data_IF_229399674997
#
_entry.id   IF_229399674997
#
_cell.length_a   1.000
_cell.length_b   1.000
_cell.length_c   1.000
_cell.angle_alpha   90.00
_cell.angle_beta   90.00
_cell.angle_gamma   90.00
#
_symmetry.space_group_name_H-M   'P 1'
#
loop_
_entity.id
_entity.type
_entity.pdbx_description
1 polymer ?
#
# COMPACT_ATOMS: atom_id res chain seq x y z
N UNK A 1 59.65 14.26 51.34
CA UNK A 1 61.15 13.36 50.74
C UNK A 1 60.43 13.50 49.07
N UNK A 2 60.94 14.35 48.21
CA UNK A 2 61.64 13.64 46.85
C UNK A 2 60.95 12.38 46.27
N UNK A 3 60.91 12.67 45.04
CA UNK A 3 62.36 13.42 43.34
C UNK A 3 61.19 13.54 42.44
N UNK A 4 61.12 14.31 41.62
CA UNK A 4 61.59 14.96 40.62
C UNK A 4 61.81 13.86 39.21
N UNK A 5 61.22 14.82 38.38
CA UNK A 5 61.58 15.16 37.24
C UNK A 5 61.75 13.87 35.83
N UNK A 6 60.93 13.96 34.96
CA UNK A 6 61.70 14.28 33.48
C UNK A 6 60.79 14.39 32.46
N UNK A 7 60.89 15.84 31.27
CA UNK A 7 60.45 15.98 30.73
C UNK A 7 61.21 15.75 29.55
N UNK A 8 61.04 15.24 28.44
CA UNK A 8 61.76 15.08 27.27
C UNK A 8 61.04 15.55 25.96
N UNK A 9 60.95 16.55 25.63
CA UNK A 9 60.51 17.31 24.42
C UNK A 9 61.02 16.58 23.32
N UNK A 10 59.99 16.50 22.03
CA UNK A 10 60.03 15.97 20.35
C UNK A 10 59.68 17.22 20.01
N UNK A 11 60.95 17.64 19.11
CA UNK A 11 60.83 18.44 17.88
C UNK A 11 59.52 18.49 16.96
N UNK A 12 58.84 19.57 16.64
CA UNK A 12 58.62 19.91 15.43
C UNK A 12 59.77 19.94 14.28
N UNK A 13 58.37 18.87 13.43
CA UNK A 13 58.68 18.94 11.85
C UNK A 13 57.70 19.66 11.36
N UNK A 14 58.77 20.83 10.48
CA UNK A 14 57.55 21.47 9.13
C UNK A 14 57.15 20.64 7.99
N UNK A 15 56.78 19.99 7.52
CA UNK A 15 57.02 19.67 6.16
C UNK A 15 55.18 19.94 5.69
N UNK A 16 55.61 20.24 4.26
CA UNK A 16 54.85 21.21 3.36
C UNK A 16 53.68 21.24 2.49
N UNK A 17 53.36 22.02 2.76
CA UNK A 17 51.97 22.14 1.57
C UNK A 17 52.49 21.21 0.58
N UNK A 18 51.67 20.11 0.31
CA UNK A 18 51.91 19.40 -0.82
C UNK A 18 50.34 19.55 -1.65
N UNK A 19 49.69 20.08 -2.63
CA UNK A 19 48.51 20.09 -3.51
C UNK A 19 47.07 18.74 -3.38
N UNK A 20 46.14 19.68 -2.35
CA UNK A 20 44.96 18.54 -2.44
C UNK A 20 44.49 18.32 -3.84
N UNK A 21 44.62 17.57 -4.95
CA UNK A 21 44.27 17.31 -6.03
C UNK A 21 42.43 17.10 -5.80
N UNK A 22 41.47 17.80 -6.45
CA UNK A 22 40.48 18.13 -6.53
C UNK A 22 40.03 16.49 -7.00
N UNK A 23 39.45 15.50 -6.31
CA UNK A 23 38.77 14.65 -6.97
C UNK A 23 37.76 14.88 -8.52
N UNK A 24 37.46 13.87 -9.15
CA UNK A 24 37.33 14.49 -10.63
C UNK A 24 35.65 13.82 -10.03
N UNK A 25 34.86 15.25 -10.50
CA UNK A 25 33.29 14.82 -10.51
C UNK A 25 33.43 14.11 -11.54
N UNK A 26 32.96 12.89 -11.47
CA UNK A 26 32.21 12.17 -12.69
C UNK A 26 30.68 12.50 -12.47
N UNK A 27 30.06 13.59 -13.85
CA UNK A 27 29.36 13.92 -14.46
C UNK A 27 28.81 12.50 -15.43
N UNK A 28 27.81 12.00 -14.46
CA UNK A 28 27.10 10.73 -15.45
C UNK A 28 26.75 11.68 -16.01
N UNK A 29 26.95 11.54 -17.30
CA UNK A 29 26.08 12.35 -18.63
C UNK A 29 24.46 11.34 -18.74
N UNK A 30 23.22 12.42 -18.83
CA UNK A 30 22.06 11.86 -19.09
C UNK A 30 22.50 11.55 -20.47
N UNK A 31 21.94 10.72 -21.04
CA UNK A 31 22.67 10.59 -22.56
C UNK A 31 20.74 10.30 -23.05
N UNK A 32 19.96 11.34 -23.56
CA UNK A 32 18.83 11.41 -23.91
C UNK A 32 18.37 10.71 -24.90
N UNK A 33 19.24 9.79 -25.92
CA UNK A 33 19.14 8.95 -26.87
C UNK A 33 19.25 7.78 -26.86
N UNK A 34 18.24 6.65 -26.54
CA UNK A 34 18.12 5.70 -25.91
C UNK A 34 17.07 5.47 -27.11
N UNK A 35 16.60 5.45 -28.21
CA UNK A 35 16.15 4.65 -29.11
C UNK A 35 15.19 3.43 -28.50
N UNK A 36 14.03 4.28 -27.91
CA UNK A 36 12.86 3.28 -28.23
C UNK A 36 12.24 2.30 -28.79
N UNK A 37 12.92 1.43 -29.23
CA UNK A 37 12.57 0.61 -30.66
C UNK A 37 10.76 0.56 -30.43
N UNK A 38 10.01 1.12 -31.32
CA UNK A 38 8.43 0.88 -31.09
C UNK A 38 8.20 -0.42 -31.07
N UNK A 39 7.71 -1.05 -29.88
CA UNK A 39 6.73 -2.49 -30.66
C UNK A 39 5.61 -2.02 -31.75
N UNK A 40 5.68 -2.79 -32.75
CA UNK A 40 4.42 -2.91 -33.49
C UNK A 40 3.48 -2.51 -33.37
N UNK A 41 2.83 -1.94 -33.55
CA UNK A 41 1.25 -1.48 -33.51
C UNK A 41 0.44 -2.66 -34.31
N UNK A 42 0.36 -3.74 -33.52
CA UNK A 42 -0.61 -4.40 -34.02
C UNK A 42 -2.25 -3.91 -33.74
N UNK A 43 -2.92 -3.50 -35.11
CA UNK A 43 -4.17 -3.07 -34.86
C UNK A 43 -5.21 -3.81 -34.13
N UNK A 44 -5.49 -3.75 -32.88
CA UNK A 44 -6.67 -4.19 -32.22
C UNK A 44 -7.58 -2.99 -32.39
N UNK A 45 -8.01 -2.22 -32.90
CA UNK A 45 -9.07 -1.60 -33.52
C UNK A 45 -10.54 -1.89 -33.44
N UNK A 46 -10.97 -2.54 -32.22
CA UNK A 46 -12.20 -2.52 -32.61
C UNK A 46 -12.60 -3.40 -30.78
N UNK A 47 -13.41 -2.70 -30.05
CA UNK A 47 -13.76 -3.03 -28.70
C UNK A 47 -13.25 -2.78 -27.68
N UNK A 48 -12.93 -0.97 -27.63
CA UNK A 48 -12.57 -0.80 -26.18
C UNK A 48 -14.31 0.03 -25.41
N UNK A 49 -14.47 -0.54 -24.29
CA UNK A 49 -15.56 -0.25 -23.71
C UNK A 49 -15.20 1.57 -23.32
N UNK A 50 -16.11 2.34 -23.61
CA UNK A 50 -16.15 3.44 -23.03
C UNK A 50 -15.01 4.10 -21.37
N UNK A 51 -14.55 4.69 -21.78
CA UNK A 51 -13.57 4.88 -21.09
C UNK A 51 -13.55 5.38 -19.46
N UNK A 52 -14.21 4.23 -18.50
CA UNK A 52 -14.30 4.44 -17.43
C UNK A 52 -13.52 5.48 -16.78
N UNK A 53 -14.01 5.27 -15.25
CA UNK A 53 -13.14 6.21 -14.15
C UNK A 53 -11.48 6.27 -14.40
N UNK A 54 -10.66 6.85 -14.59
CA UNK A 54 -9.15 7.06 -14.70
C UNK A 54 -9.09 7.06 -13.33
N UNK A 55 -8.19 6.64 -12.37
CA UNK A 55 -8.22 6.88 -10.73
C UNK A 55 -5.98 6.82 -11.15
N UNK A 56 -5.56 7.59 -10.16
CA UNK A 56 -4.21 7.50 -9.72
C UNK A 56 -4.03 7.21 -7.99
N UNK A 57 -3.81 5.76 -7.89
CA UNK A 57 -3.95 5.36 -6.77
C UNK A 57 -2.29 5.19 -5.82
N UNK A 58 -2.38 5.36 -4.77
CA UNK A 58 -1.35 5.17 -3.96
C UNK A 58 -1.44 4.32 -2.91
N UNK A 59 -0.35 3.67 -2.66
CA UNK A 59 -0.46 2.66 -1.25
C UNK A 59 1.12 3.01 -0.95
N UNK A 60 1.01 3.47 0.62
CA UNK A 60 1.91 3.56 1.62
C UNK A 60 2.06 3.22 2.67
N UNK A 61 3.02 2.35 3.11
CA UNK A 61 3.14 2.61 4.95
C UNK A 61 4.16 3.58 5.26
N UNK A 62 3.64 4.64 6.19
CA UNK A 62 4.26 6.08 6.43
C UNK A 62 5.26 5.38 7.93
N UNK A 63 4.93 4.51 8.14
CA UNK A 63 5.82 4.08 9.12
C UNK A 63 5.11 4.91 10.73
N UNK A 64 4.76 3.77 11.74
CA UNK A 64 4.32 5.03 12.88
C UNK A 64 5.14 5.50 13.41
N UNK A 65 4.71 6.50 14.20
CA UNK A 65 5.16 7.88 14.30
C UNK A 65 5.53 7.82 15.79
N UNK A 66 5.15 6.69 16.55
CA UNK A 66 5.87 6.32 18.16
C UNK A 66 7.23 5.59 18.11
N UNK A 67 7.68 5.33 16.74
CA UNK A 67 8.98 4.12 16.56
C UNK A 67 10.34 4.82 17.01
N UNK A 68 11.06 3.90 18.04
CA UNK A 68 12.19 5.01 18.31
C UNK A 68 13.64 4.67 17.21
N UNK A 69 13.60 5.73 16.25
CA UNK A 69 13.59 5.73 14.91
C UNK A 69 15.15 6.52 14.85
N UNK A 70 15.58 7.08 15.84
CA UNK A 70 16.32 8.37 16.11
C UNK A 70 16.10 9.36 14.78
N UNK A 71 16.78 9.53 14.05
CA UNK A 71 16.91 10.79 12.76
C UNK A 71 16.01 10.54 11.80
N UNK A 72 15.49 9.33 11.83
CA UNK A 72 14.42 8.54 11.36
C UNK A 72 12.66 8.87 12.03
N UNK A 73 12.83 9.35 13.09
CA UNK A 73 11.70 9.90 13.64
C UNK A 73 10.52 10.77 12.87
N UNK A 74 9.37 10.82 13.24
CA UNK A 74 8.33 11.23 12.51
C UNK A 74 8.42 12.77 12.15
N UNK A 75 8.40 13.43 13.34
CA UNK A 75 8.84 14.76 13.54
C UNK A 75 10.12 15.25 12.63
N UNK A 76 10.86 14.33 11.86
CA UNK A 76 11.83 14.92 11.11
C UNK A 76 11.03 14.62 9.83
N UNK A 77 10.18 13.57 9.82
CA UNK A 77 10.12 13.09 8.24
C UNK A 77 8.65 13.60 7.70
N UNK A 78 7.65 13.87 8.45
CA UNK A 78 6.24 14.04 8.11
C UNK A 78 6.36 15.27 6.96
N UNK A 79 7.22 16.07 7.00
CA UNK A 79 6.84 17.55 5.56
C UNK A 79 7.42 16.68 4.44
N UNK A 80 8.25 15.70 4.56
CA UNK A 80 8.86 14.64 3.46
C UNK A 80 7.22 13.91 3.08
N UNK A 81 7.12 13.29 3.54
CA UNK A 81 5.38 12.87 3.47
C UNK A 81 4.67 13.59 2.45
N UNK A 82 4.29 14.93 3.35
CA UNK A 82 3.57 15.67 2.59
C UNK A 82 4.09 16.10 1.24
N UNK A 83 5.29 16.47 1.12
CA UNK A 83 5.56 16.83 -0.08
C UNK A 83 5.33 16.22 -1.29
N UNK A 84 5.59 14.37 -0.90
CA UNK A 84 5.46 13.54 -1.63
C UNK A 84 4.00 13.70 -2.33
N UNK A 85 3.26 13.47 -1.13
CA UNK A 85 1.84 12.95 -1.52
C UNK A 85 1.40 14.74 -2.25
N UNK A 86 1.76 15.80 -1.95
CA UNK A 86 1.34 16.84 -2.41
C UNK A 86 1.92 16.93 -4.12
N UNK A 87 2.91 16.48 -4.06
CA UNK A 87 3.60 16.42 -5.51
C UNK A 87 2.77 15.24 -6.61
N UNK A 88 2.29 13.84 -6.21
CA UNK A 88 1.91 12.78 -7.09
C UNK A 88 0.68 12.97 -6.77
N UNK A 89 -0.03 13.82 -6.22
CA UNK A 89 -1.64 14.25 -5.85
C UNK A 89 -2.40 12.93 -6.21
N UNK A 90 -2.12 12.10 -4.98
CA UNK A 90 -3.10 10.84 -5.68
C UNK A 90 -4.67 11.01 -5.59
N UNK A 91 -5.53 10.41 -6.51
CA UNK A 91 -7.03 10.61 -6.04
C UNK A 91 -6.99 9.98 -4.96
N UNK A 92 -6.80 8.25 -4.83
CA UNK A 92 -7.12 7.74 -3.52
C UNK A 92 -5.73 7.12 -2.83
N UNK A 93 -5.28 7.33 -1.40
CA UNK A 93 -4.57 7.12 -1.28
C UNK A 93 -4.76 6.13 0.25
N UNK A 94 -3.90 4.63 0.03
CA UNK A 94 -3.91 3.52 1.17
C UNK A 94 -2.65 3.95 2.08
N UNK A 95 -2.90 4.53 3.50
CA UNK A 95 -1.74 4.62 5.01
C UNK A 95 -2.03 3.05 5.49
N UNK A 96 -0.54 2.51 5.76
CA UNK A 96 -0.19 1.85 6.72
C UNK A 96 0.05 2.32 7.39
N UNK A 97 0.24 2.06 9.03
CA UNK A 97 0.86 1.94 10.57
C UNK A 97 0.76 3.34 11.04
N UNK A 98 -0.36 4.58 10.36
CA UNK A 98 -1.10 5.55 10.59
C UNK A 98 -1.17 5.51 12.02
N UNK A 99 -0.96 6.58 13.02
CA UNK A 99 -1.35 6.75 14.38
C UNK A 99 -2.42 8.06 13.96
N UNK A 100 -3.12 7.98 14.98
CA UNK A 100 -4.28 9.08 14.99
C UNK A 100 -3.77 10.39 14.77
N UNK A 101 -2.81 11.07 15.73
CA UNK A 101 -1.64 11.81 15.60
C UNK A 101 -1.32 12.27 14.03
N UNK A 102 -0.69 11.16 13.53
CA UNK A 102 -0.30 11.69 12.54
C UNK A 102 -1.19 11.63 11.41
N UNK A 103 -2.48 10.82 11.41
CA UNK A 103 -3.85 11.32 10.50
C UNK A 103 -4.04 12.43 10.65
N UNK A 104 -4.54 13.16 11.78
CA UNK A 104 -4.36 14.83 11.93
C UNK A 104 -3.38 15.55 11.40
N UNK A 105 -2.49 15.40 11.75
CA UNK A 105 -1.30 16.38 10.70
C UNK A 105 -0.79 15.96 9.37
N UNK A 106 -1.41 14.75 8.99
CA UNK A 106 -1.80 15.04 7.57
C UNK A 106 -2.83 15.14 6.88
N UNK A 107 -3.83 15.12 7.39
CA UNK A 107 -5.32 16.19 6.91
C UNK A 107 -4.57 17.22 7.51
N UNK A 108 -4.24 18.36 8.00
CA UNK A 108 -3.88 19.95 8.16
C UNK A 108 -3.33 20.41 7.10
N UNK A 109 -2.19 19.34 6.97
CA UNK A 109 -1.17 19.15 5.28
C UNK A 109 -1.56 19.04 3.82
N UNK A 110 -2.95 18.34 3.77
CA UNK A 110 -3.52 17.73 2.56
C UNK A 110 -4.94 18.49 2.46
N UNK A 111 -5.18 19.64 2.70
CA UNK A 111 -6.67 20.13 3.51
C UNK A 111 -7.81 19.79 2.35
N UNK A 112 -7.30 19.55 0.59
CA UNK A 112 -8.03 18.90 -0.08
C UNK A 112 -8.39 17.66 -0.26
N UNK A 113 -7.94 16.60 0.89
CA UNK A 113 -8.13 15.10 1.30
C UNK A 113 -8.92 15.06 2.36
N UNK A 114 -10.32 14.28 1.79
CA UNK A 114 -11.29 13.30 3.56
C UNK A 114 -10.63 12.13 3.79
N UNK A 115 -10.73 11.93 4.72
CA UNK A 115 -10.25 10.23 5.13
C UNK A 115 -11.25 9.04 5.61
N UNK A 116 -11.27 8.05 4.97
CA UNK A 116 -12.33 6.96 5.68
C UNK A 116 -11.26 6.14 6.88
N UNK A 117 -11.66 6.12 8.11
CA UNK A 117 -10.94 5.60 9.08
C UNK A 117 -11.31 4.73 10.02
N UNK A 118 -11.18 3.64 10.76
CA UNK A 118 -11.88 2.93 11.67
C UNK A 118 -12.26 4.69 12.04
N UNK A 119 -13.34 4.61 13.56
CA UNK A 119 -13.61 5.22 14.92
C UNK A 119 -12.53 4.69 15.76
N UNK A 120 -12.21 5.86 16.25
CA UNK A 120 -11.25 5.76 17.52
C UNK A 120 -11.86 4.72 18.70
N UNK A 121 -11.28 3.39 18.46
CA UNK A 121 -11.59 2.37 19.60
C UNK A 121 -11.06 3.08 21.06
N UNK A 122 -11.83 3.63 22.41
CA UNK A 122 -11.36 4.34 22.81
C UNK A 122 -10.58 3.05 23.93
N UNK A 123 -9.30 3.82 24.10
CA UNK A 123 -8.15 2.51 25.24
C UNK A 123 -7.62 1.40 24.36
N UNK A 124 -7.74 1.02 22.57
CA UNK A 124 -7.12 0.78 22.19
C UNK A 124 -6.40 1.72 20.83
N UNK A 125 -4.73 1.43 20.84
CA UNK A 125 -3.69 1.53 20.41
C UNK A 125 -3.91 1.15 19.28
N UNK A 126 -4.46 1.10 18.41
CA UNK A 126 -4.61 0.52 16.98
C UNK A 126 -3.38 0.84 15.62
N UNK A 127 -2.90 0.84 15.20
CA UNK A 127 -2.21 1.20 13.91
C UNK A 127 -3.50 1.30 12.97
N UNK A 128 -3.58 2.37 12.22
CA UNK A 128 -4.89 2.49 10.99
C UNK A 128 -4.28 2.01 10.05
N UNK A 129 -5.50 1.73 9.21
CA UNK A 129 -5.13 1.37 7.82
C UNK A 129 -5.95 2.57 6.98
N UNK A 130 -5.58 3.54 7.67
CA UNK A 130 -6.52 4.92 6.84
C UNK A 130 -6.55 4.89 5.15
N UNK A 131 -7.58 5.31 4.90
CA UNK A 131 -7.55 6.24 3.40
C UNK A 131 -8.10 7.06 2.87
N UNK A 132 -7.25 7.64 2.06
CA UNK A 132 -7.56 9.58 1.92
C UNK A 132 -7.48 9.49 0.38
N UNK A 133 -8.97 10.52 0.46
CA UNK A 133 -9.55 10.43 -1.21
C UNK A 133 -9.56 12.36 -1.24
N UNK A 134 -9.24 12.43 -2.73
CA UNK A 134 -9.59 13.87 -2.63
C UNK A 134 -11.07 14.42 -2.47
N UNK A 135 -11.30 15.02 -1.87
CA UNK A 135 -12.49 15.33 -1.66
C UNK A 135 -13.35 16.19 -2.14
N UNK A 136 -12.80 16.77 -3.60
CA UNK A 136 -13.32 17.33 -4.81
C UNK A 136 -13.82 16.97 -5.83
N UNK A 137 -13.19 15.73 -5.94
CA UNK A 137 -13.48 14.93 -6.85
C UNK A 137 -14.53 13.48 -6.36
N UNK A 138 -14.33 13.06 -5.46
CA UNK A 138 -14.99 11.99 -4.77
C UNK A 138 -16.10 12.33 -3.50
N UNK A 139 -16.65 11.67 -3.20
CA UNK A 139 -17.62 11.42 -1.82
C UNK A 139 -17.51 10.25 -0.99
N UNK A 140 -17.56 10.13 0.12
CA UNK A 140 -17.93 8.97 0.75
C UNK A 140 -19.27 8.55 0.92
N UNK A 141 -19.67 7.20 0.21
CA UNK A 141 -20.45 6.63 0.70
C UNK A 141 -21.03 5.51 1.64
N UNK A 142 -19.71 4.87 1.46
CA UNK A 142 -20.48 3.74 2.44
C UNK A 142 -18.43 3.65 3.20
N UNK A 143 -18.51 2.86 4.16
CA UNK A 143 -17.07 2.72 4.73
C UNK A 143 -16.79 1.46 6.07
N UNK A 144 -16.12 1.13 6.15
CA UNK A 144 -15.79 0.15 7.87
C UNK A 144 -14.47 -0.95 7.59
N UNK A 145 -14.23 -1.20 9.09
CA UNK A 145 -13.77 -1.57 9.89
C UNK A 145 -13.76 -2.92 9.78
N UNK A 146 -12.98 -3.86 9.69
CA UNK A 146 -13.10 -5.55 10.37
C UNK A 146 -11.32 -5.82 10.63
N UNK A 147 -11.58 -6.93 11.19
CA UNK A 147 -9.86 -7.27 12.15
C UNK A 147 -10.17 -8.39 11.74
N UNK A 148 -8.55 -8.84 11.04
CA UNK A 148 -8.20 -10.06 11.18
C UNK A 148 -8.54 -11.40 12.18
N UNK A 149 -9.36 -11.67 12.25
CA UNK A 149 -9.91 -12.44 13.56
C UNK A 149 -11.15 -13.48 13.13
N UNK A 150 -10.94 -14.57 14.30
CA UNK A 150 -12.59 -15.40 14.06
C UNK A 150 -13.52 -14.56 14.28
N UNK A 151 -13.45 -13.10 15.15
CA UNK A 151 -14.24 -12.36 15.50
C UNK A 151 -14.27 -11.00 14.98
N UNK A 152 -14.54 -10.91 13.58
CA UNK A 152 -13.67 -9.84 12.54
C UNK A 152 -14.70 -8.59 12.99
N UNK A 153 -15.97 -8.70 13.72
CA UNK A 153 -16.34 -6.71 14.10
C UNK A 153 -16.19 -6.57 15.53
N UNK A 154 -15.52 -7.51 16.59
CA UNK A 154 -14.90 -7.01 17.64
C UNK A 154 -13.71 -6.15 17.45
N UNK A 155 -13.72 -4.68 17.96
CA UNK A 155 -12.51 -3.90 18.08
C UNK A 155 -11.75 -4.70 18.27
N UNK A 156 -10.53 -4.68 18.05
CA UNK A 156 -8.96 -4.76 18.74
C UNK A 156 -8.76 -6.34 18.37
N UNK A 157 -10.15 -7.18 18.07
CA UNK A 157 -10.01 -8.64 17.89
C UNK A 157 -8.29 -9.19 17.25
N UNK A 158 -7.71 -10.08 18.24
CA UNK A 158 -6.69 -10.78 17.48
C UNK A 158 -7.10 -12.38 16.76
N UNK A 159 -6.38 -12.51 15.51
CA UNK A 159 -6.55 -13.91 15.55
C UNK A 159 -5.41 -14.96 14.81
N UNK A 160 -5.49 -16.24 14.66
CA UNK A 160 -4.46 -16.95 13.79
C UNK A 160 -3.27 -17.06 14.26
N UNK A 161 -2.74 -16.40 15.35
CA UNK A 161 -1.36 -16.12 15.95
C UNK A 161 -0.95 -14.74 15.90
N UNK A 162 -1.82 -13.62 15.84
CA UNK A 162 -1.35 -12.18 15.34
C UNK A 162 -0.71 -11.51 17.21
N UNK A 163 0.02 -11.28 16.84
CA UNK A 163 0.85 -10.55 18.28
C UNK A 163 -0.52 -8.96 18.48
N UNK A 164 -0.71 -8.56 17.30
CA UNK A 164 -1.04 -7.27 17.14
C UNK A 164 -2.72 -7.32 16.54
N UNK A 165 -3.29 -6.48 16.76
CA UNK A 165 -4.30 -6.49 15.85
C UNK A 165 -4.31 -6.03 14.53
N UNK A 166 -5.07 -6.80 13.61
CA UNK A 166 -4.63 -6.36 11.72
C UNK A 166 -5.98 -5.95 11.42
N UNK A 167 -6.06 -5.15 10.84
CA UNK A 167 -7.21 -4.89 10.23
C UNK A 167 -7.43 -4.46 8.55
N UNK A 168 -8.36 -4.82 8.15
CA UNK A 168 -9.14 -3.96 6.44
C UNK A 168 -9.56 -2.83 7.02
N UNK A 169 -9.62 -1.29 6.40
CA UNK A 169 -10.56 -0.68 6.11
C UNK A 169 -10.54 -0.44 5.27
N UNK A 170 -11.92 -0.53 4.75
CA UNK A 170 -12.22 -0.33 3.58
C UNK A 170 -13.56 1.13 3.20
N UNK A 171 -14.07 1.52 2.06
CA UNK A 171 -14.44 2.64 1.61
C UNK A 171 -14.98 2.42 0.08
N UNK A 172 -16.54 2.54 -0.03
CA UNK A 172 -17.32 2.95 -1.55
C UNK A 172 -17.09 3.91 -1.22
N UNK A 173 -16.88 4.80 -2.63
CA UNK A 173 -16.34 6.04 -3.24
C UNK A 173 -17.31 6.36 -4.53
N UNK A 174 -17.72 7.37 -4.53
CA UNK A 174 -18.30 7.83 -5.60
C UNK A 174 -17.79 8.77 -6.71
N UNK A 175 -17.53 9.07 -7.37
CA UNK A 175 -17.24 9.85 -8.20
C UNK A 175 -18.15 10.95 -8.76
N UNK A 176 -18.02 12.30 -8.33
CA UNK A 176 -18.65 13.42 -8.43
C UNK A 176 -19.44 13.79 -9.15
N UNK A 177 -18.54 13.46 -10.60
CA UNK A 177 -19.35 13.86 -12.14
C UNK A 177 -20.11 12.84 -12.35
N UNK A 178 -18.99 11.69 -12.72
CA UNK A 178 -19.63 10.73 -13.47
C UNK A 178 -20.53 9.43 -12.63
N UNK A 179 -20.80 9.86 -11.41
CA UNK A 179 -21.91 9.26 -10.14
C UNK A 179 -20.96 7.55 -10.46
N UNK A 180 -19.69 7.30 -10.53
CA UNK A 180 -19.51 5.73 -10.79
C UNK A 180 -18.90 5.73 -9.64
N UNK A 181 -19.55 4.72 -9.15
CA UNK A 181 -19.00 4.11 -7.78
C UNK A 181 -17.43 3.30 -7.99
N UNK A 182 -16.90 3.34 -7.02
CA UNK A 182 -15.77 1.37 -6.36
C UNK A 182 -15.19 1.93 -5.25
N UNK A 183 -14.81 -0.08 -4.88
CA UNK A 183 -14.47 0.04 -3.33
C UNK A 183 -13.23 0.17 -3.36
N UNK A 184 -12.49 0.46 -2.59
CA UNK A 184 -11.29 0.66 -2.09
C UNK A 184 -10.73 0.01 -0.70
N UNK A 185 -10.32 -1.19 -0.77
CA UNK A 185 -9.32 -1.51 0.50
C UNK A 185 -8.78 -1.44 0.97
N UNK A 186 -7.54 -1.04 1.99
CA UNK A 186 -6.72 -1.08 2.56
C UNK A 186 -6.05 -1.93 3.80
N UNK A 187 -5.25 -2.48 3.74
CA UNK A 187 -4.81 -3.89 4.53
C UNK A 187 -3.38 -3.53 5.04
N UNK A 188 -3.41 -4.26 6.40
CA UNK A 188 -1.71 -4.26 6.80
C UNK A 188 -1.63 -5.63 7.69
N UNK A 189 -1.44 -6.38 6.92
CA UNK A 189 -0.98 -8.29 7.10
C UNK A 189 -0.13 -8.53 8.30
N UNK A 190 -0.06 -9.28 9.11
CA UNK A 190 0.73 -9.98 10.13
C UNK A 190 2.45 -9.73 9.44
N UNK A 191 3.29 -9.50 9.98
CA UNK A 191 4.54 -9.51 9.69
C UNK A 191 5.12 -11.25 10.69
N UNK A 192 4.85 -11.25 11.20
CA UNK A 192 5.08 -12.41 11.98
C UNK A 192 4.53 -13.55 11.43
N UNK A 193 3.09 -14.02 11.97
CA UNK A 193 2.21 -15.33 11.71
C UNK A 193 2.33 -15.27 10.04
N UNK A 194 3.01 -16.47 9.59
CA UNK A 194 2.55 -17.13 8.03
C UNK A 194 1.04 -17.65 8.74
N UNK A 195 0.59 -17.89 9.10
CA UNK A 195 -0.79 -18.64 9.28
C UNK A 195 -1.91 -17.77 9.53
N UNK A 196 -1.34 -16.65 10.19
CA UNK A 196 -2.24 -15.25 10.09
C UNK A 196 -2.85 -14.46 8.64
N UNK A 197 -1.22 -14.20 7.94
CA UNK A 197 -1.28 -14.09 6.36
C UNK A 197 -2.39 -14.79 5.41
N UNK A 198 -2.39 -16.00 5.86
CA UNK A 198 -3.04 -17.20 4.94
C UNK A 198 -4.69 -16.87 5.21
N UNK A 199 -4.98 -16.69 6.28
CA UNK A 199 -6.03 -16.88 6.93
C UNK A 199 -6.62 -15.29 6.59
N UNK A 200 -5.81 -14.25 6.45
CA UNK A 200 -6.21 -12.90 6.40
C UNK A 200 -6.73 -13.05 5.06
N UNK A 201 -5.91 -13.72 3.65
CA UNK A 201 -6.23 -13.09 2.74
C UNK A 201 -7.18 -13.92 1.73
N UNK A 202 -7.57 -15.22 2.95
CA UNK A 202 -8.78 -15.97 2.31
C UNK A 202 -9.98 -15.27 2.93
N UNK A 203 -9.85 -14.61 4.10
CA UNK A 203 -11.13 -14.06 4.59
C UNK A 203 -11.10 -13.02 3.97
N UNK A 204 -10.07 -11.94 3.71
CA UNK A 204 -10.21 -10.86 2.69
C UNK A 204 -10.82 -10.93 1.54
N UNK A 205 -10.57 -11.74 0.63
CA UNK A 205 -11.02 -12.37 -0.24
C UNK A 205 -12.81 -12.33 -0.64
N UNK A 206 -13.10 -13.24 0.78
CA UNK A 206 -14.50 -13.49 0.73
C UNK A 206 -15.50 -12.48 1.06
N UNK A 207 -14.43 -11.63 2.10
CA UNK A 207 -15.74 -10.46 2.34
C UNK A 207 -15.63 -9.66 1.19
N UNK A 208 -14.65 -9.21 0.49
CA UNK A 208 -14.84 -8.49 -0.99
C UNK A 208 -14.90 -9.26 -2.00
N UNK A 209 -15.95 -10.29 -2.18
CA UNK A 209 -16.67 -11.37 -3.18
C UNK A 209 -18.37 -10.67 -2.66
N UNK A 210 -18.46 -11.03 -1.41
CA UNK A 210 -19.48 -10.72 -0.55
C UNK A 210 -20.17 -8.91 -0.56
N UNK A 211 -19.41 -8.27 -0.87
CA UNK A 211 -19.45 -6.61 -1.18
C UNK A 211 -21.14 -6.67 -1.97
N UNK A 212 -21.66 -5.30 -0.72
CA UNK A 212 -23.31 -5.26 -1.40
C UNK A 212 -23.28 -4.76 -2.99
N UNK A 213 -22.49 -4.15 -3.54
CA UNK A 213 -22.12 -3.52 -4.96
C UNK A 213 -21.32 -4.27 -5.72
N UNK A 214 -22.07 -4.70 -7.09
CA UNK A 214 -20.95 -5.25 -7.81
C UNK A 214 -19.93 -4.21 -8.38
N UNK A 215 -19.67 -2.74 -7.86
CA UNK A 215 -18.94 -2.13 -8.08
C UNK A 215 -17.44 -2.35 -8.10
N UNK A 216 -16.46 -2.12 -9.26
CA UNK A 216 -15.19 -2.57 -9.33
C UNK A 216 -14.51 -2.20 -8.29
N UNK A 217 -12.71 -2.58 -8.06
CA UNK A 217 -12.39 -2.59 -6.42
C UNK A 217 -10.77 -2.10 -6.84
N UNK A 218 -10.56 -1.70 -5.83
CA UNK A 218 -8.83 -1.66 -5.52
C UNK A 218 -8.40 -1.89 -4.20
N UNK A 219 -7.46 -3.22 -4.24
CA UNK A 219 -6.90 -3.75 -3.06
C UNK A 219 -5.75 -3.09 -2.64
N UNK A 220 -5.50 -2.35 -1.56
CA UNK A 220 -3.66 -1.64 -1.29
C UNK A 220 -3.72 -2.15 0.06
N UNK A 221 -1.93 -1.98 0.50
CA UNK A 221 -1.55 -2.27 1.47
C UNK A 221 -0.03 -3.03 1.62
N UNK A 222 0.44 -2.76 2.87
CA UNK A 222 1.26 -3.76 3.19
C UNK A 222 0.71 -5.51 3.48
N UNK A 223 1.33 -6.21 2.45
CA UNK A 223 0.98 -7.76 3.10
C UNK A 223 2.26 -8.55 3.74
N UNK A 224 3.40 -8.06 4.03
CA UNK A 224 4.37 -8.26 4.86
C UNK A 224 4.59 -10.07 4.33
N UNK A 225 4.71 -9.95 2.99
CA UNK A 225 4.48 -11.10 2.09
C UNK A 225 5.23 -10.73 0.41
N UNK A 226 6.24 -11.67 0.46
CA UNK A 226 6.55 -11.29 -0.88
C UNK A 226 6.26 -11.70 -2.32
N UNK A 227 6.43 -11.87 -3.41
CA UNK A 227 5.88 -12.58 -4.38
C UNK A 227 5.42 -13.90 -4.86
N UNK A 228 6.38 -14.37 -4.23
CA UNK A 228 6.59 -15.95 -4.42
C UNK A 228 5.53 -16.96 -2.91
N UNK A 229 5.16 -16.14 -2.23
CA UNK A 229 4.80 -16.69 -0.74
C UNK A 229 3.24 -17.15 -1.35
N UNK A 230 2.86 -17.77 -0.38
CA UNK A 230 1.74 -18.66 -0.43
C UNK A 230 0.54 -17.35 -0.31
N UNK A 231 0.31 -16.42 0.31
CA UNK A 231 -0.72 -15.57 0.49
C UNK A 231 -0.85 -14.57 -1.21
N UNK A 232 0.05 -14.11 -1.80
CA UNK A 232 0.59 -13.59 -2.67
C UNK A 232 -0.04 -14.42 -4.39
N UNK A 233 0.68 -15.31 -4.01
CA UNK A 233 0.11 -16.69 -5.16
C UNK A 233 -1.42 -16.81 -5.17
N UNK A 234 -2.01 -17.23 -3.87
CA UNK A 234 -3.57 -17.37 -3.32
C UNK A 234 -4.55 -15.86 -4.10
N UNK A 235 -4.11 -14.49 -3.66
CA UNK A 235 -4.41 -13.32 -4.46
C UNK A 235 -4.22 -13.50 -5.54
N UNK A 236 -3.80 -13.93 -6.50
CA UNK A 236 -3.02 -13.87 -7.87
C UNK A 236 -4.15 -15.37 -8.32
N UNK A 237 -5.03 -15.72 -7.94
CA UNK A 237 -5.76 -17.01 -8.06
C UNK A 237 -4.73 -18.40 -8.81
N UNK A 238 -3.36 -18.40 -8.03
CA UNK A 238 -2.68 -19.05 -8.79
C UNK A 238 -2.06 -20.43 -7.95
N UNK A 239 -2.61 -20.27 -6.75
CA UNK A 239 -3.14 -21.53 -5.92
C UNK A 239 -3.64 -21.54 -4.84
N UNK A 240 -4.95 -22.72 -4.57
CA UNK A 240 -5.70 -22.55 -3.50
C UNK A 240 -4.56 -22.57 -2.40
N UNK A 241 -5.35 -22.40 -0.42
CA UNK A 241 -4.96 -22.43 0.62
C UNK A 241 -5.26 -22.67 1.35
N UNK A 242 -4.59 -24.24 1.78
CA UNK A 242 -5.24 -25.02 2.66
C UNK A 242 -5.45 -24.40 4.19
N UNK A 243 -6.97 -24.16 4.38
CA UNK A 243 -6.71 -23.31 5.80
C UNK A 243 -7.77 -24.48 6.80
N UNK A 244 -7.27 -24.46 8.00
CA UNK A 244 -7.43 -25.08 8.89
C UNK A 244 -9.05 -25.40 9.53
N UNK A 245 -9.86 -26.43 9.65
CA UNK A 245 -11.15 -26.90 9.49
C UNK A 245 -12.24 -26.88 7.84
N UNK A 246 -11.43 -26.16 7.31
CA UNK A 246 -12.32 -25.72 5.89
C UNK A 246 -11.54 -26.53 4.73
N UNK A 247 -10.40 -27.29 4.62
CA UNK A 247 -9.73 -27.68 3.87
C UNK A 247 -9.16 -26.56 2.30
N UNK A 248 -8.79 -27.03 1.41
CA UNK A 248 -8.39 -26.15 0.27
C UNK A 248 -9.44 -24.89 -0.27
N UNK A 249 -9.28 -23.94 0.04
CA UNK A 249 -9.78 -22.95 -0.71
C UNK A 249 -9.23 -22.15 -2.01
N UNK A 250 -10.19 -21.74 -2.89
CA UNK A 250 -9.84 -21.14 -3.99
C UNK A 250 -10.30 -19.39 -3.95
N UNK A 251 -9.41 -18.82 -4.73
CA UNK A 251 -9.49 -17.34 -4.24
C UNK A 251 -10.79 -17.11 -5.43
N UNK A 252 -11.84 -16.76 -4.74
CA UNK A 252 -13.06 -16.52 -5.56
C UNK A 252 -13.04 -15.21 -6.41
N UNK A 253 -11.76 -14.33 -6.04
CA UNK A 253 -12.08 -13.04 -7.03
C UNK A 253 -10.42 -12.74 -7.47
N UNK A 254 -10.04 -13.68 -8.27
CA UNK A 254 -8.42 -13.64 -8.28
C UNK A 254 -8.17 -12.07 -9.28
N UNK A 255 -6.90 -11.73 -8.64
CA UNK A 255 -6.37 -10.25 -8.72
C UNK A 255 -5.09 -10.10 -9.83
N UNK A 256 -5.30 -9.59 -10.19
CA UNK A 256 -3.59 -8.76 -10.69
C UNK A 256 -2.76 -7.55 -10.08
N UNK A 257 -1.59 -7.71 -9.47
CA UNK A 257 -0.80 -7.06 -9.30
C UNK A 257 0.00 -6.25 -10.22
N UNK A 258 -0.63 -4.37 -9.91
CA UNK A 258 -0.49 -3.40 -10.97
C UNK A 258 1.44 -3.52 -11.30
N UNK A 259 1.97 -3.38 -10.61
CA UNK A 259 3.35 -3.54 -10.75
C UNK A 259 3.84 -4.60 -11.93
N UNK A 260 3.14 -5.42 -11.41
CA UNK A 260 3.77 -7.01 -12.39
C UNK A 260 2.76 -6.84 -13.89
N UNK A 261 1.91 -5.97 -13.60
CA UNK A 261 1.43 -5.60 -15.42
C UNK A 261 2.22 -4.98 -15.92
N UNK A 262 2.56 -4.33 -15.47
CA UNK A 262 4.00 -3.19 -16.35
C UNK A 262 5.47 -3.65 -16.47
N UNK A 263 5.44 -4.55 -15.44
CA UNK A 263 6.48 -4.78 -15.25
C UNK A 263 7.25 -6.07 -14.83
N UNK A 264 6.90 -7.03 -15.76
CA UNK A 264 6.83 -8.58 -15.61
C UNK A 264 8.00 -8.87 -15.16
N UNK A 265 9.20 -8.45 -15.29
CA UNK A 265 10.78 -9.05 -15.45
C UNK A 265 11.74 -8.11 -14.44
N UNK A 266 11.09 -7.12 -13.84
CA UNK A 266 11.93 -5.88 -13.69
C UNK A 266 12.22 -6.91 -12.25
N UNK A 267 13.60 -6.53 -11.80
CA UNK A 267 14.30 -6.93 -10.67
C UNK A 267 14.44 -5.88 -9.77
N UNK A 268 14.25 -4.85 -9.82
CA UNK A 268 14.44 -3.53 -8.67
C UNK A 268 13.33 -3.26 -8.22
N UNK A 269 12.44 -4.21 -7.38
CA UNK A 269 11.27 -4.03 -7.34
C UNK A 269 10.98 -4.18 -5.54
N UNK A 270 12.03 -4.03 -4.77
CA UNK A 270 11.90 -3.64 -3.13
C UNK A 270 10.87 -2.15 -2.99
N UNK A 271 9.94 -2.71 -2.34
CA UNK A 271 9.29 -1.48 -1.29
C UNK A 271 9.89 -1.23 0.06
N UNK A 272 10.41 -2.40 0.85
CA UNK A 272 10.57 -2.29 2.25
C UNK A 272 12.03 -2.13 2.06
N UNK A 273 12.95 -1.02 2.45
CA UNK A 273 14.45 -0.65 3.00
C UNK A 273 14.76 -0.31 4.50
N UNK A 274 14.01 -0.16 5.01
CA UNK A 274 14.16 -0.84 6.57
C UNK A 274 15.38 0.96 7.33
N UNK A 275 15.21 2.30 5.85
CA UNK A 275 16.33 3.03 6.06
C UNK A 275 17.38 2.66 5.86
N UNK A 276 17.70 1.83 5.95
CA UNK A 276 18.84 1.00 5.48
C UNK A 276 19.38 1.24 3.65
N UNK A 277 20.67 1.40 2.87
CA UNK A 277 20.69 1.29 1.68
C UNK A 277 21.12 -0.21 1.41
N UNK A 278 20.03 -0.81 1.47
CA UNK A 278 19.86 -2.19 1.10
C UNK A 278 19.85 -2.74 -0.27
N UNK A 279 20.26 -3.74 -0.25
CA UNK A 279 20.31 -4.53 -1.56
C UNK A 279 18.93 -5.14 -1.56
N UNK A 280 18.27 -5.26 -0.35
CA UNK A 280 17.04 -6.19 0.05
C UNK A 280 15.99 -5.91 -1.69
N UNK A 281 15.33 -7.65 -2.28
CA UNK A 281 14.24 -7.96 -3.12
C UNK A 281 12.97 -7.57 -2.84
N UNK A 282 12.62 -7.41 -1.50
CA UNK A 282 11.56 -7.62 -0.36
C UNK A 282 10.68 -6.32 -0.98
N UNK A 283 9.55 -6.94 -1.41
CA UNK A 283 8.21 -6.13 -1.60
C UNK A 283 7.10 -6.52 -1.15
N UNK A 284 6.95 -6.00 -0.49
CA UNK A 284 5.52 -6.63 1.07
C UNK A 284 4.32 -5.64 0.44
N UNK A 285 4.79 -4.21 -0.33
CA UNK A 285 3.67 -3.30 -0.60
C UNK A 285 3.12 -4.09 -2.06
N UNK A 286 1.89 -3.28 -1.98
CA UNK A 286 1.00 -4.24 -3.43
C UNK A 286 -0.07 -3.18 -3.51
N UNK A 287 -0.17 -3.21 -4.77
CA UNK A 287 -1.65 -2.72 -5.61
C UNK A 287 -2.32 -3.77 -6.26
N UNK A 288 -3.32 -4.69 -6.09
CA UNK A 288 -3.92 -5.16 -6.67
C UNK A 288 -5.25 -5.08 -7.38
N UNK A 289 -5.90 -5.38 -8.52
CA UNK A 289 -7.13 -4.74 -9.35
C UNK A 289 -7.67 -6.49 -9.68
N UNK A 290 -8.78 -6.58 -10.11
CA UNK A 290 -9.66 -7.21 -11.00
C UNK A 290 -8.86 -7.30 -12.08
N UNK A 291 -9.38 -8.60 -12.86
CA UNK A 291 -8.91 -8.13 -14.34
C UNK A 291 -9.57 -7.57 -15.22
N UNK A 292 -10.91 -7.25 -14.96
CA UNK A 292 -11.52 -6.13 -15.32
C UNK A 292 -10.85 -4.29 -15.64
N UNK A 293 -9.93 -4.21 -14.68
CA UNK A 293 -9.42 -3.16 -14.80
C UNK A 293 -8.41 -2.82 -15.39
N UNK A 294 -7.82 -1.78 -16.10
CA UNK A 294 -6.97 -1.35 -17.33
C UNK A 294 -5.81 -1.00 -16.10
N UNK A 295 -4.78 -1.47 -16.28
CA UNK A 295 -3.44 -1.20 -15.90
C UNK A 295 -2.97 -0.28 -16.73
N UNK A 296 -2.80 1.36 -16.55
CA UNK A 296 -2.14 2.39 -17.74
C UNK A 296 -0.63 2.48 -17.37
N UNK A 297 -0.04 3.09 -15.95
CA UNK A 297 1.09 2.84 -15.50
C UNK A 297 1.30 2.34 -13.97
N UNK A 298 2.38 2.16 -13.38
CA UNK A 298 2.55 1.30 -11.88
C UNK A 298 4.23 1.76 -11.98
N UNK A 299 4.48 2.35 -10.54
CA UNK A 299 5.93 2.93 -10.24
C UNK A 299 6.46 2.42 -8.57
N UNK A 300 7.34 2.51 -8.37
CA UNK A 300 8.04 2.30 -7.29
C UNK A 300 8.89 3.57 -7.00
N UNK A 301 8.06 4.26 -6.04
CA UNK A 301 8.48 5.94 -5.72
C UNK A 301 9.98 5.48 -5.28
N UNK A 302 10.83 6.01 -5.26
CA UNK A 302 12.21 5.93 -4.96
C UNK A 302 12.73 7.68 -5.08
N UNK A 303 11.92 8.40 -3.46
CA UNK A 303 12.65 9.89 -3.53
C UNK A 303 13.91 10.42 -3.55
N UNK A 304 14.01 11.23 -4.08
CA UNK A 304 15.80 11.70 -4.53
C UNK A 304 16.40 12.02 -3.87
N UNK A 305 15.80 12.43 -2.01
CA UNK A 305 16.38 12.56 -1.27
C UNK A 305 17.62 11.79 -0.84
N UNK A 306 18.60 11.93 -1.34
CA UNK A 306 19.92 10.79 -0.97
C UNK A 306 20.21 10.23 0.35
N UNK A 307 19.45 11.52 1.82
CA UNK A 307 19.70 11.23 2.78
C UNK A 307 19.12 11.22 3.52
N UNK A 308 17.83 10.97 3.62
CA UNK A 308 16.66 10.86 4.63
C UNK A 308 15.36 10.23 3.81
N UNK A 309 14.91 9.66 4.01
CA UNK A 309 13.67 8.47 3.33
C UNK A 309 12.84 9.28 4.20
N UNK A 310 11.47 9.53 3.69
CA UNK A 310 9.65 9.58 4.16
C UNK A 310 9.73 8.65 5.20
N UNK A 311 10.02 7.57 5.08
CA UNK A 311 9.34 6.44 5.73
C UNK A 311 10.47 5.28 5.08
N UNK A 312 10.54 4.35 5.71
CA UNK A 312 11.52 2.68 6.03
C UNK A 312 10.40 2.05 4.55
N UNK A 313 9.11 2.41 4.06
CA UNK A 313 9.25 1.99 2.29
C UNK A 313 8.99 3.00 1.42
N UNK A 314 9.04 2.45 0.13
CA UNK A 314 8.92 3.42 -0.56
C UNK A 314 7.33 3.33 -1.17
N UNK A 315 6.56 4.09 -1.89
CA UNK A 315 5.25 4.21 -1.86
C UNK A 315 4.98 3.50 -3.07
N UNK A 316 4.35 2.78 -3.52
CA UNK A 316 3.53 2.29 -5.04
C UNK A 316 2.38 3.43 -5.42
N UNK A 317 2.74 3.82 -6.38
CA UNK A 317 1.40 4.44 -7.32
C UNK A 317 1.23 3.65 -8.29
N UNK A 318 0.01 4.01 -8.73
CA UNK A 318 -0.67 3.15 -10.10
C UNK A 318 -1.85 4.43 -10.72
N UNK A 319 -1.56 4.10 -11.99
CA UNK A 319 -2.78 4.45 -12.81
C UNK A 319 -3.57 3.39 -13.28
N UNK A 320 -5.01 4.00 -13.09
CA UNK A 320 -5.50 2.62 -13.65
C UNK A 320 -6.95 2.98 -14.32
N UNK A 321 -7.28 2.24 -15.26
CA UNK A 321 -9.35 2.53 -15.80
C UNK A 321 -10.16 1.52 -14.93
N UNK A 322 -10.58 2.06 -14.23
CA UNK A 322 -11.85 1.16 -13.56
C UNK A 322 -13.11 1.12 -14.82
N UNK A 323 -13.81 -0.04 -15.09
CA UNK A 323 -14.50 -0.37 -16.27
C UNK A 323 -15.83 0.63 -15.89
N UNK A 324 -16.66 0.65 -17.04
CA UNK A 324 -17.97 1.28 -16.67
C UNK A 324 -18.93 0.13 -16.16
N UNK A 325 -19.68 -0.01 -15.44
CA UNK A 325 -20.65 -1.14 -15.20
C UNK A 325 -21.96 -0.42 -15.93
N UNK A 326 -22.75 -1.14 -16.79
CA UNK A 326 -23.87 -0.50 -17.44
C UNK A 326 -24.87 -0.64 -16.16
N UNK A 327 -25.59 -0.20 -15.77
CA UNK A 327 -27.07 -0.95 -14.92
C UNK A 327 -28.23 -1.75 -15.52
N UNK A 328 -27.52 -2.06 -16.92
CA UNK A 328 -28.47 -3.44 -17.34
C UNK A 328 -27.94 -4.87 -16.73
N UNK A 329 -26.71 -4.72 -16.00
CA UNK A 329 -26.08 -5.95 -15.45
C UNK A 329 -26.74 -6.51 -14.02
N UNK A 330 -27.70 -5.77 -13.19
CA UNK A 330 -28.19 -5.67 -12.02
C UNK A 330 -29.16 -6.85 -12.18
N UNK A 331 -29.90 -7.35 -13.15
CA UNK A 331 -31.17 -7.75 -12.47
C UNK A 331 -31.10 -9.36 -12.62
N UNK A 332 -30.30 -10.26 -13.12
CA UNK A 332 -30.33 -11.89 -13.68
C UNK A 332 -29.39 -12.51 -12.52
N UNK A 333 -28.93 -12.23 -11.57
CA UNK A 333 -28.00 -13.02 -10.85
C UNK A 333 -28.63 -13.48 -9.30
N UNK A 334 -29.68 -12.71 -8.93
CA UNK A 334 -30.49 -13.19 -7.83
C UNK A 334 -32.10 -14.08 -7.82
N UNK A 335 -31.61 -14.88 -8.04
CA UNK A 335 -32.71 -15.95 -8.67
C UNK A 335 -33.15 -16.22 -6.95
N UNK A 336 -34.18 -15.71 -6.72
CA UNK A 336 -35.16 -16.54 -5.45
C UNK A 336 -34.70 -18.14 -5.00
N UNK A 337 -34.38 -18.37 -3.88
CA UNK A 337 -34.44 -18.93 -3.12
C UNK A 337 -33.49 -19.35 -1.90
N UNK A 338 -34.88 -19.38 -0.91
CA UNK A 338 -33.97 -19.04 0.98
C UNK A 338 -34.63 -17.81 1.46
N UNK A 339 -35.74 -17.88 1.60
CA UNK A 339 -36.43 -17.28 2.68
C UNK A 339 -36.33 -18.10 4.34
N UNK A 340 -35.68 -18.04 5.43
CA UNK A 340 -35.82 -18.55 6.63
C UNK A 340 -37.21 -18.79 7.04
N UNK A 341 -37.85 -19.83 7.08
CA UNK A 341 -39.17 -19.91 8.27
C UNK A 341 -39.23 -18.88 9.03
N UNK A 342 -39.95 -18.08 9.72
CA UNK A 342 -40.24 -17.65 11.27
C UNK A 342 -41.14 -18.47 11.53
N UNK A 343 -40.70 -20.27 12.59
CA UNK A 343 -41.48 -20.66 13.16
C UNK A 343 -41.77 -19.42 14.43
N UNK A 344 -43.27 -19.39 14.69
CA UNK A 344 -43.56 -18.76 16.04
C UNK A 344 -43.92 -20.06 16.63
N UNK A 345 -43.08 -19.45 18.02
CA UNK A 345 -43.62 -20.40 19.28
C UNK A 345 -44.31 -20.09 19.79
N UNK A 346 -45.16 -20.56 20.81
CA UNK A 346 -46.31 -20.21 21.24
C UNK A 346 -45.86 -19.45 22.84
#
# INVERSE_FOLDING_TARGET
MMTTNKMKGLKFAKKSIAQIRRPAVWLWGFNPLRRISKPGIASFSNLMPSTGLNLNVMSFNIRRGTAKDGKNHWKFRRNRICELLNHYHPDVLGLQEALNFQISEIRTMLPGYENACAENVSGIKVLHNSIFFNASRFCLSEQGTFWFSDTPDIPGSKGWGNIMPRTCTWARLIEKNSRQAFYFYNVHLDHLSRRSRKNSVVFLTQFIHKRSSPDPFVLTGDFNAGEKSAPIKYLKGKIPLKIRKKGFVSNPEPLMDTFRVRYPNDRHVATFHGYRRLFFRFRPDYIFVPASVRVQDAKIIHPLWRKYYPSDHFPLLTHIGLPVISASANFSAFSKDEQPALSAAP
#
